data_IF_787190010372
#
_entry.id   IF_787190010372
#
_cell.length_a   1.000
_cell.length_b   1.000
_cell.length_c   1.000
_cell.angle_alpha   90.00
_cell.angle_beta   90.00
_cell.angle_gamma   90.00
#
_symmetry.space_group_name_H-M   'P 1'
#
loop_
_entity.id
_entity.type
_entity.pdbx_description
1 polymer ?
#
# COMPACT_ATOMS: atom_id res chain seq x y z
N UNK A 1 -4.82 21.22 -53.60
CA UNK A 1 -5.30 20.48 -52.24
C UNK A 1 -4.24 20.07 -51.31
N UNK A 2 -3.43 19.37 -51.92
CA UNK A 2 -2.33 18.68 -51.32
C UNK A 2 -1.10 19.94 -51.22
N UNK A 3 -1.07 20.33 -51.50
CA UNK A 3 -0.42 22.34 -51.70
C UNK A 3 -0.23 22.39 -49.67
N UNK A 4 -2.30 23.01 -49.83
CA UNK A 4 -2.89 23.72 -48.74
C UNK A 4 -2.24 22.64 -47.59
N UNK A 5 -2.33 21.20 -47.55
CA UNK A 5 -2.71 20.27 -46.33
C UNK A 5 -1.18 20.42 -46.22
N UNK A 6 -0.09 20.73 -46.51
CA UNK A 6 1.21 20.31 -46.53
C UNK A 6 1.87 21.86 -46.20
N UNK A 7 1.10 22.83 -46.38
CA UNK A 7 1.62 24.73 -45.58
C UNK A 7 0.44 24.37 -44.25
N UNK A 8 -0.63 23.61 -44.04
CA UNK A 8 -1.36 23.56 -42.92
C UNK A 8 -0.33 22.72 -41.70
N UNK A 9 0.36 21.27 -42.05
CA UNK A 9 1.54 20.64 -41.19
C UNK A 9 2.39 21.43 -40.88
N UNK A 10 3.35 22.34 -41.93
CA UNK A 10 4.06 22.90 -41.50
C UNK A 10 3.82 23.89 -40.50
N UNK A 11 2.72 24.80 -41.25
CA UNK A 11 2.49 26.26 -40.15
C UNK A 11 1.52 25.22 -38.30
N UNK A 12 1.41 24.23 -38.64
CA UNK A 12 0.51 23.67 -37.05
C UNK A 12 2.31 22.98 -36.54
N UNK A 13 3.71 22.37 -37.28
CA UNK A 13 4.67 21.99 -36.82
C UNK A 13 5.54 23.67 -36.06
N UNK A 14 5.59 24.38 -36.45
CA UNK A 14 5.95 25.95 -36.11
C UNK A 14 5.50 25.95 -35.11
N UNK A 15 3.98 26.49 -35.09
CA UNK A 15 3.32 26.78 -33.83
C UNK A 15 3.43 25.89 -32.36
N UNK A 16 3.74 24.49 -32.92
CA UNK A 16 4.33 23.51 -31.68
C UNK A 16 5.58 23.76 -31.24
N UNK A 17 6.33 24.27 -32.22
CA UNK A 17 8.20 24.72 -31.88
C UNK A 17 8.28 25.76 -31.36
N UNK A 18 6.95 26.55 -30.86
CA UNK A 18 7.17 28.05 -30.26
C UNK A 18 6.11 28.03 -28.87
N UNK A 19 5.44 27.18 -29.01
CA UNK A 19 4.58 27.28 -27.66
C UNK A 19 4.81 26.97 -26.37
N UNK A 20 5.22 26.95 -25.46
CA UNK A 20 5.77 27.52 -23.67
C UNK A 20 5.26 25.91 -23.41
N UNK A 21 6.07 25.53 -23.14
CA UNK A 21 6.05 23.71 -22.54
C UNK A 21 5.57 24.07 -20.64
N UNK A 22 5.51 22.85 -19.97
CA UNK A 22 5.55 23.20 -18.71
C UNK A 22 6.75 22.09 -18.18
N UNK A 23 7.76 21.89 -17.40
CA UNK A 23 8.47 21.08 -16.68
C UNK A 23 7.81 20.72 -15.32
N UNK A 24 7.25 20.62 -15.73
CA UNK A 24 7.12 19.30 -13.85
C UNK A 24 7.96 17.99 -13.74
N UNK A 25 8.73 18.46 -12.81
CA UNK A 25 9.65 17.77 -12.70
C UNK A 25 9.68 17.36 -10.69
N UNK A 26 9.66 15.71 -10.33
CA UNK A 26 9.64 15.37 -8.88
C UNK A 26 11.10 15.73 -8.31
N UNK A 27 10.96 16.23 -7.38
CA UNK A 27 11.73 16.35 -5.71
C UNK A 27 11.80 15.52 -4.75
N UNK A 28 13.21 14.85 -4.41
CA UNK A 28 13.20 14.28 -2.99
C UNK A 28 12.68 15.58 -1.90
N UNK A 29 12.22 14.92 -1.27
CA UNK A 29 11.45 15.96 0.19
C UNK A 29 11.37 15.35 1.43
N UNK A 30 12.23 15.54 1.72
CA UNK A 30 12.06 14.83 3.93
C UNK A 30 10.90 15.62 3.85
N UNK A 31 9.75 14.97 4.77
CA UNK A 31 8.44 15.59 5.00
C UNK A 31 8.67 14.87 6.30
N UNK A 32 7.32 15.75 7.85
CA UNK A 32 7.51 14.78 8.62
C UNK A 32 5.76 15.09 9.06
N UNK A 33 5.34 14.00 10.11
CA UNK A 33 4.54 13.30 10.32
C UNK A 33 3.87 13.24 11.44
N UNK A 34 2.65 13.74 11.84
CA UNK A 34 2.49 13.45 13.25
C UNK A 34 1.85 12.19 13.54
N UNK A 35 3.10 11.36 14.28
CA UNK A 35 2.53 10.02 14.40
C UNK A 35 1.46 9.72 15.66
N UNK A 36 0.38 9.12 15.22
CA UNK A 36 -1.02 8.35 15.71
C UNK A 36 -0.24 8.09 16.94
N UNK A 37 -0.94 8.50 18.49
CA UNK A 37 -0.70 8.32 19.68
C UNK A 37 -0.48 6.47 20.53
N UNK A 38 -1.06 5.80 19.37
CA UNK A 38 -0.39 4.19 19.56
C UNK A 38 0.61 4.03 19.05
N UNK A 39 1.28 4.09 18.06
CA UNK A 39 2.83 4.23 18.01
C UNK A 39 3.87 5.25 18.35
N UNK A 40 3.28 6.41 18.84
CA UNK A 40 4.60 7.17 20.16
C UNK A 40 5.15 6.24 20.74
N UNK A 41 6.97 6.65 21.09
CA UNK A 41 7.49 6.02 21.58
C UNK A 41 7.74 4.34 21.28
N UNK A 42 7.35 3.91 19.99
CA UNK A 42 7.90 2.80 19.20
C UNK A 42 9.11 2.91 18.95
N UNK A 43 9.91 2.08 19.42
CA UNK A 43 11.37 1.95 18.90
C UNK A 43 12.03 0.77 18.81
N UNK A 44 11.39 -0.48 19.21
CA UNK A 44 11.30 -1.81 18.26
C UNK A 44 10.58 -2.31 17.46
N UNK A 45 11.27 -3.23 16.61
CA UNK A 45 10.25 -3.93 15.88
C UNK A 45 10.88 -5.45 15.88
N UNK A 46 9.96 -7.19 15.24
CA UNK A 46 9.71 -8.06 15.19
C UNK A 46 9.32 -7.93 14.10
N UNK A 47 10.60 -9.20 13.11
CA UNK A 47 9.91 -9.51 11.74
C UNK A 47 10.21 -11.19 12.03
N UNK A 48 9.23 -11.63 11.24
CA UNK A 48 8.75 -12.98 11.13
C UNK A 48 7.50 -12.97 9.95
N UNK A 49 8.67 -14.37 9.29
CA UNK A 49 8.45 -14.96 8.25
C UNK A 49 7.08 -16.71 8.74
N UNK A 50 6.01 -16.69 8.66
CA UNK A 50 5.58 -17.63 9.23
C UNK A 50 5.46 -19.16 7.93
N UNK A 51 5.77 -20.16 8.43
CA UNK A 51 5.51 -21.61 8.17
C UNK A 51 4.25 -21.78 7.72
N UNK A 52 3.58 -22.40 6.84
CA UNK A 52 2.03 -22.62 6.86
C UNK A 52 2.34 -24.37 6.69
N UNK A 53 3.78 -24.89 6.67
CA UNK A 53 4.04 -26.26 6.95
C UNK A 53 4.05 -26.92 5.57
N UNK A 54 3.12 -26.42 5.01
CA UNK A 54 3.21 -27.18 3.11
C UNK A 54 4.05 -26.39 2.26
N UNK A 55 3.95 -25.09 2.10
CA UNK A 55 4.28 -24.41 0.74
C UNK A 55 5.94 -23.86 1.22
N UNK A 56 6.29 -23.81 2.23
CA UNK A 56 7.73 -23.68 2.58
C UNK A 56 8.15 -25.11 3.20
N UNK A 57 7.77 -26.04 3.26
CA UNK A 57 8.32 -27.38 3.93
C UNK A 57 9.47 -27.09 4.64
N UNK A 58 9.93 -26.15 5.34
CA UNK A 58 10.65 -25.60 6.31
C UNK A 58 11.04 -26.61 7.27
N UNK A 59 12.54 -27.36 7.52
CA UNK A 59 13.36 -27.80 8.35
C UNK A 59 14.36 -26.68 9.14
N UNK A 60 13.81 -26.45 10.12
CA UNK A 60 14.67 -25.85 11.02
C UNK A 60 16.12 -25.86 10.87
N UNK A 61 17.12 -25.26 11.66
CA UNK A 61 18.78 -25.90 11.59
C UNK A 61 19.00 -24.81 13.03
N UNK A 62 19.83 -25.22 14.08
CA UNK A 62 20.70 -24.60 14.73
C UNK A 62 20.96 -22.98 14.05
N UNK A 63 21.98 -23.08 12.93
CA UNK A 63 22.10 -22.06 12.38
C UNK A 63 20.88 -21.08 11.55
N UNK A 64 20.20 -21.71 11.62
CA UNK A 64 18.53 -20.78 10.90
C UNK A 64 16.95 -21.61 11.47
N UNK A 65 16.98 -21.42 12.88
CA UNK A 65 15.42 -21.43 13.47
C UNK A 65 14.69 -21.00 12.85
N UNK A 66 14.48 -20.03 12.30
CA UNK A 66 12.90 -19.50 11.08
C UNK A 66 13.24 -19.57 9.72
N UNK A 67 12.11 -19.24 9.32
CA UNK A 67 12.42 -18.86 7.69
C UNK A 67 12.79 -17.51 7.37
N UNK A 68 12.93 -16.38 8.43
CA UNK A 68 13.33 -15.66 8.31
C UNK A 68 14.60 -15.43 8.77
N UNK A 69 15.30 -16.00 9.53
CA UNK A 69 16.59 -16.22 9.78
C UNK A 69 17.86 -16.58 8.34
N UNK A 70 17.13 -17.20 7.37
CA UNK A 70 17.73 -17.27 6.18
C UNK A 70 18.10 -15.64 5.50
N UNK A 71 18.06 -14.98 5.98
CA UNK A 71 17.58 -12.97 5.73
C UNK A 71 18.66 -12.43 6.30
N UNK A 72 19.07 -11.33 6.07
CA UNK A 72 19.32 -10.01 7.35
C UNK A 72 18.19 -9.41 7.31
N UNK A 73 16.77 -9.81 7.47
CA UNK A 73 16.01 -9.80 7.61
C UNK A 73 14.91 -8.13 7.11
N UNK A 74 14.62 -7.76 7.52
CA UNK A 74 13.78 -5.78 6.94
C UNK A 74 14.51 -5.09 8.40
N UNK A 75 14.70 -3.67 7.75
CA UNK A 75 15.49 -2.41 8.22
C UNK A 75 13.90 -1.63 8.23
N UNK A 76 13.74 -0.91 9.37
CA UNK A 76 12.64 0.02 9.29
C UNK A 76 13.35 1.44 10.09
N UNK A 77 13.29 2.32 9.11
CA UNK A 77 13.59 3.51 9.80
C UNK A 77 13.58 4.10 11.09
N UNK A 78 14.78 4.30 12.00
CA UNK A 78 14.38 4.29 13.41
C UNK A 78 13.26 3.90 14.30
N UNK A 79 13.91 2.50 13.94
CA UNK A 79 13.47 1.52 14.96
C UNK A 79 14.79 0.46 14.88
N UNK A 80 14.84 -0.25 16.24
CA UNK A 80 15.68 -1.29 16.26
C UNK A 80 14.80 -2.73 16.04
N UNK A 81 15.76 -3.63 15.11
CA UNK A 81 15.00 -5.12 15.36
C UNK A 81 15.86 -6.04 16.34
N UNK A 82 14.54 -6.17 17.21
CA UNK A 82 14.72 -7.44 18.32
C UNK A 82 13.71 -8.55 17.88
N UNK A 83 14.21 -9.58 18.75
CA UNK A 83 13.27 -10.81 18.63
C UNK A 83 13.18 -11.68 19.04
N UNK A 84 12.36 -10.68 20.34
CA UNK A 84 11.39 -10.97 21.43
C UNK A 84 11.18 -8.89 21.65
N UNK A 85 9.57 -9.59 22.26
CA UNK A 85 9.08 -8.00 23.28
C UNK A 85 8.93 -7.18 22.36
N UNK A 86 8.99 -6.94 21.22
CA UNK A 86 9.24 -6.04 20.11
C UNK A 86 8.02 -4.83 20.18
N UNK A 87 8.23 -3.36 20.52
CA UNK A 87 6.68 -2.81 20.11
C UNK A 87 6.03 -3.09 19.38
N UNK A 88 6.64 -3.20 17.98
CA UNK A 88 5.97 -3.79 16.71
C UNK A 88 6.43 -4.99 16.56
N UNK A 89 5.62 -5.71 15.89
CA UNK A 89 5.33 -7.04 15.43
C UNK A 89 5.33 -7.13 13.53
N UNK A 90 5.56 -7.49 13.00
CA UNK A 90 6.15 -8.00 11.31
C UNK A 90 5.67 -9.41 11.19
N UNK A 91 4.28 -9.67 11.21
CA UNK A 91 3.73 -11.15 10.72
C UNK A 91 3.72 -11.08 9.20
N UNK A 92 4.80 -12.32 8.41
CA UNK A 92 4.20 -12.34 7.06
C UNK A 92 3.81 -13.66 6.46
N UNK A 93 2.74 -14.21 6.20
CA UNK A 93 3.10 -15.57 5.50
C UNK A 93 2.67 -14.92 3.98
N UNK A 94 2.83 -16.00 3.00
CA UNK A 94 3.44 -15.66 1.77
C UNK A 94 2.97 -17.16 1.38
N UNK A 95 1.99 -17.42 0.28
CA UNK A 95 1.68 -18.56 -0.18
C UNK A 95 1.55 -18.79 -2.12
N UNK A 96 2.24 -19.38 -2.81
CA UNK A 96 2.03 -19.44 -3.72
C UNK A 96 2.43 -20.50 -4.72
N UNK A 97 3.22 -20.47 -6.28
CA UNK A 97 4.04 -21.32 -6.59
C UNK A 97 5.28 -21.23 -6.08
N UNK A 98 5.74 -22.54 -7.02
CA UNK A 98 7.50 -22.82 -6.62
C UNK A 98 8.20 -21.96 -6.86
N UNK A 99 9.72 -21.37 -6.89
CA UNK A 99 10.23 -20.51 -7.88
C UNK A 99 10.02 -21.32 -9.66
N UNK A 100 9.95 -20.85 -10.33
CA UNK A 100 10.54 -20.88 -11.85
C UNK A 100 11.58 -20.02 -12.22
N UNK A 101 12.40 -21.08 -13.46
CA UNK A 101 13.84 -20.65 -14.18
C UNK A 101 13.21 -19.86 -15.03
N UNK A 102 13.31 -18.89 -15.25
CA UNK A 102 13.50 -18.07 -17.14
C UNK A 102 14.68 -18.17 -17.61
N UNK A 103 15.07 -17.50 -18.74
CA UNK A 103 16.74 -17.22 -19.40
C UNK A 103 16.68 -16.13 -18.53
N UNK A 104 17.92 -15.81 -17.78
CA UNK A 104 18.57 -14.48 -16.98
C UNK A 104 17.18 -14.49 -15.95
N UNK A 105 16.68 -15.01 -15.39
CA UNK A 105 15.82 -14.82 -14.48
C UNK A 105 15.32 -15.88 -13.33
N UNK A 106 14.61 -15.78 -12.04
CA UNK A 106 14.24 -16.27 -10.90
C UNK A 106 12.99 -15.76 -10.78
N UNK A 107 11.91 -16.03 -11.14
CA UNK A 107 10.61 -15.87 -10.89
C UNK A 107 9.42 -16.38 -9.54
N UNK A 108 9.07 -15.99 -8.91
CA UNK A 108 8.36 -15.93 -7.64
C UNK A 108 6.90 -15.17 -7.85
N UNK A 109 5.83 -16.27 -7.99
CA UNK A 109 4.69 -15.59 -7.40
C UNK A 109 3.69 -15.96 -6.32
N UNK A 110 2.69 -15.44 -6.14
CA UNK A 110 2.18 -15.79 -5.37
C UNK A 110 1.28 -14.92 -4.68
N UNK A 111 0.78 -15.22 -2.76
CA UNK A 111 0.09 -13.88 -2.70
C UNK A 111 0.78 -13.68 -1.15
N UNK A 112 0.77 -12.54 -0.79
CA UNK A 112 1.21 -12.06 0.56
C UNK A 112 0.02 -11.63 2.00
N UNK A 113 0.46 -12.11 2.98
CA UNK A 113 -0.27 -11.43 3.95
C UNK A 113 0.36 -10.42 5.10
N UNK A 114 0.41 -9.66 5.08
CA UNK A 114 1.67 -9.01 6.03
C UNK A 114 0.51 -7.96 6.95
N UNK A 115 0.79 -8.51 8.27
CA UNK A 115 0.15 -8.21 9.34
C UNK A 115 1.27 -7.17 10.36
N UNK A 116 1.49 -5.74 10.67
CA UNK A 116 1.93 -5.29 11.26
C UNK A 116 0.87 -4.80 12.80
N UNK A 117 1.67 -5.60 13.59
CA UNK A 117 0.50 -5.38 15.17
C UNK A 117 1.73 -4.47 16.01
N UNK A 118 1.06 -3.96 17.14
CA UNK A 118 1.51 -3.40 18.30
C UNK A 118 2.15 -4.54 19.04
N UNK A 119 2.30 -4.30 20.61
CA UNK A 119 3.00 -4.79 21.60
C UNK A 119 1.93 -5.51 22.51
N UNK A 120 0.17 -5.18 22.03
CA UNK A 120 -0.72 -5.48 22.84
C UNK A 120 -1.89 -6.08 21.47
N UNK A 121 -1.11 -6.74 20.21
CA UNK A 121 -1.55 -7.35 19.48
C UNK A 121 -2.62 -6.49 18.61
N UNK A 122 -2.63 -5.38 18.38
CA UNK A 122 -3.57 -4.44 17.37
C UNK A 122 -3.18 -4.48 16.27
N UNK A 123 -3.69 -4.26 15.15
CA UNK A 123 -3.72 -4.53 14.04
C UNK A 123 -3.40 -3.32 13.68
N UNK A 124 -2.30 -2.95 13.39
CA UNK A 124 -1.91 -1.59 12.43
C UNK A 124 -2.04 -1.65 11.25
N UNK A 125 -1.76 -2.50 10.53
CA UNK A 125 -1.85 -2.63 9.60
C UNK A 125 -2.30 -4.22 8.57
N UNK A 126 -2.53 -4.14 7.75
CA UNK A 126 -2.63 -4.97 7.42
C UNK A 126 -3.10 -5.31 5.56
N UNK A 127 -1.56 -5.54 4.63
CA UNK A 127 -1.80 -6.01 3.49
C UNK A 127 -1.85 -7.08 2.85
N UNK A 128 -3.09 -7.23 2.17
CA UNK A 128 -2.87 -8.93 0.58
C UNK A 128 -2.68 -8.06 -0.53
N UNK A 129 -1.83 -8.76 -1.27
CA UNK A 129 -1.30 -8.28 -2.53
C UNK A 129 -0.96 -10.04 -3.24
N UNK A 130 -1.53 -9.98 -4.43
CA UNK A 130 -0.78 -11.08 -5.14
C UNK A 130 0.24 -10.53 -5.91
N UNK A 131 1.45 -11.12 -6.53
CA UNK A 131 2.44 -10.62 -7.01
C UNK A 131 3.20 -11.41 -7.69
N UNK A 132 4.15 -11.16 -8.40
CA UNK A 132 5.07 -11.70 -9.26
C UNK A 132 6.38 -10.86 -9.57
N UNK A 133 7.44 -11.82 -8.78
CA UNK A 133 8.66 -10.58 -8.73
C UNK A 133 9.72 -11.89 -9.26
N UNK A 134 10.53 -10.66 -9.77
CA UNK A 134 11.48 -11.10 -11.03
C UNK A 134 13.32 -11.09 -9.97
N UNK A 135 14.03 -11.61 -10.00
CA UNK A 135 15.47 -11.65 -9.21
C UNK A 135 16.39 -12.31 -10.70
N UNK A 136 17.38 -11.54 -11.03
CA UNK A 136 18.42 -11.92 -11.64
C UNK A 136 19.17 -13.45 -11.32
N UNK A 137 19.22 -14.20 -12.36
CA UNK A 137 19.29 -15.67 -11.69
C UNK A 137 21.25 -15.57 -11.82
N UNK A 138 21.39 -14.26 -12.33
CA UNK A 138 23.29 -13.72 -12.24
C UNK A 138 23.93 -13.45 -10.54
N UNK A 139 22.80 -13.45 -10.17
CA UNK A 139 23.17 -13.02 -8.33
C UNK A 139 23.46 -14.21 -7.51
N UNK A 140 24.49 -14.23 -7.13
CA UNK A 140 25.20 -15.38 -6.43
C UNK A 140 23.90 -15.82 -5.31
N UNK A 141 23.58 -14.57 -4.47
CA UNK A 141 22.74 -15.07 -3.08
C UNK A 141 21.12 -15.54 -3.76
N UNK A 142 21.06 -15.64 -4.99
CA UNK A 142 19.93 -16.36 -5.53
C UNK A 142 19.98 -17.49 -5.96
N UNK A 143 20.07 -19.10 -5.36
CA UNK A 143 19.80 -20.22 -5.84
C UNK A 143 18.95 -20.95 -6.05
N UNK A 144 18.72 -22.34 -6.90
CA UNK A 144 17.43 -22.90 -7.10
C UNK A 144 17.78 -24.20 -6.81
N UNK A 145 19.06 -24.85 -6.56
CA UNK A 145 20.08 -26.11 -7.09
C UNK A 145 19.07 -27.04 -6.09
N UNK A 146 18.67 -27.27 -4.70
CA UNK A 146 18.04 -27.91 -4.12
C UNK A 146 16.94 -27.33 -3.26
N UNK A 147 16.40 -27.64 -2.36
CA UNK A 147 14.99 -26.95 -1.65
C UNK A 147 15.13 -26.38 -0.78
N UNK A 148 16.61 -26.48 0.07
CA UNK A 148 17.33 -25.51 1.34
C UNK A 148 17.53 -24.16 0.21
N UNK A 149 17.92 -24.54 -0.76
CA UNK A 149 18.83 -22.63 -1.08
C UNK A 149 17.60 -22.18 -2.17
N UNK A 150 16.84 -23.17 -2.21
CA UNK A 150 15.04 -22.81 -3.05
C UNK A 150 14.36 -21.87 -1.78
N UNK A 151 13.99 -22.26 -0.98
CA UNK A 151 13.33 -21.77 0.73
C UNK A 151 14.49 -20.31 0.85
N UNK A 152 16.17 -20.11 0.67
CA UNK A 152 16.38 -19.50 0.68
C UNK A 152 16.19 -17.80 0.33
N UNK A 153 16.06 -18.44 -0.98
CA UNK A 153 16.16 -17.81 -2.18
C UNK A 153 14.53 -17.09 -1.97
N UNK A 154 13.87 -18.28 -1.58
CA UNK A 154 12.00 -17.48 -1.46
C UNK A 154 12.09 -16.45 -0.36
N UNK A 155 12.57 -16.91 0.82
CA UNK A 155 13.04 -16.11 1.78
C UNK A 155 13.24 -14.48 1.66
N UNK A 156 14.72 -14.58 1.07
CA UNK A 156 15.30 -13.39 0.35
C UNK A 156 14.20 -12.28 -0.60
N UNK A 157 13.49 -12.87 -1.59
CA UNK A 157 12.61 -11.86 -2.44
C UNK A 157 11.27 -11.88 -1.79
N UNK A 158 11.02 -12.34 -0.58
CA UNK A 158 9.54 -12.22 0.14
C UNK A 158 10.34 -11.00 1.24
N UNK A 159 11.85 -11.31 2.09
CA UNK A 159 12.17 -9.91 2.65
C UNK A 159 12.04 -8.68 1.78
N UNK A 160 12.86 -8.64 0.94
CA UNK A 160 12.94 -7.49 -0.15
C UNK A 160 12.02 -7.04 -0.17
N UNK A 161 10.66 -7.92 -0.89
CA UNK A 161 9.24 -7.41 -0.91
C UNK A 161 8.66 -6.82 0.14
N UNK A 162 8.75 -7.50 1.71
CA UNK A 162 8.01 -6.80 3.23
C UNK A 162 9.14 -5.69 2.92
N UNK A 163 10.22 -5.31 2.88
CA UNK A 163 10.75 -4.19 3.26
C UNK A 163 10.38 -2.62 2.26
N UNK A 164 10.73 -3.17 0.70
CA UNK A 164 9.85 -2.10 -0.36
C UNK A 164 8.54 -1.68 0.54
N UNK A 165 7.33 -3.08 0.41
CA UNK A 165 6.30 -2.14 0.59
C UNK A 165 6.31 -1.60 2.29
N UNK A 166 6.76 -2.11 3.02
CA UNK A 166 6.58 -0.74 3.82
C UNK A 166 7.23 -0.11 4.76
N UNK A 167 8.59 0.46 4.06
CA UNK A 167 8.97 1.88 3.46
C UNK A 167 8.04 2.85 2.85
N UNK A 168 6.48 2.13 2.40
CA UNK A 168 5.72 3.31 2.11
C UNK A 168 4.89 3.51 2.93
N UNK A 169 4.91 3.04 4.03
CA UNK A 169 4.45 3.14 5.29
C UNK A 169 5.45 3.90 6.52
N UNK A 170 6.44 3.95 6.47
CA UNK A 170 7.43 4.38 7.02
C UNK A 170 7.46 5.52 8.15
N UNK A 171 6.37 6.67 7.69
CA UNK A 171 6.15 7.69 8.35
C UNK A 171 5.20 7.61 9.51
N UNK A 172 4.30 6.50 9.28
CA UNK A 172 4.01 6.08 10.61
C UNK A 172 4.97 5.42 11.28
N UNK A 173 6.13 5.16 11.36
CA UNK A 173 6.23 4.61 12.39
C UNK A 173 8.13 5.11 12.67
N UNK A 174 8.49 5.96 12.14
CA UNK A 174 9.64 7.00 11.98
C UNK A 174 9.55 8.40 12.33
N UNK A 175 7.72 9.17 11.92
CA UNK A 175 7.16 10.37 11.93
C UNK A 175 8.10 10.75 10.97
N UNK A 176 8.95 10.65 9.54
CA UNK A 176 9.14 10.98 8.82
C UNK A 176 8.98 10.33 7.49
N UNK A 177 9.16 11.02 6.24
CA UNK A 177 9.42 10.04 4.89
C UNK A 177 9.95 11.20 3.55
N UNK A 178 10.71 10.16 2.94
CA UNK A 178 11.29 10.84 1.54
C UNK A 178 9.90 10.78 0.92
N UNK A 179 9.45 11.87 0.06
CA UNK A 179 8.51 12.33 -0.63
C UNK A 179 9.00 12.58 -1.93
N UNK A 180 8.52 11.94 -3.04
CA UNK A 180 8.62 12.46 -4.76
C UNK A 180 8.02 13.39 -4.96
N UNK A 181 7.82 14.45 -4.75
CA UNK A 181 6.89 15.87 -4.94
C UNK A 181 7.00 16.62 -6.26
N UNK A 182 6.33 16.59 -7.07
CA UNK A 182 6.06 17.13 -8.19
C UNK A 182 6.03 18.87 -8.10
N UNK A 183 6.98 19.70 -8.60
CA UNK A 183 6.88 21.07 -8.68
C UNK A 183 7.45 21.63 -10.02
N UNK A 184 6.50 22.34 -11.02
CA UNK A 184 6.35 22.79 -11.87
C UNK A 184 6.97 24.02 -12.51
N UNK A 185 8.06 24.33 -13.53
CA UNK A 185 8.44 25.73 -14.01
C UNK A 185 7.75 25.49 -15.29
N UNK A 186 8.09 26.51 -16.09
CA UNK A 186 7.93 26.85 -17.78
C UNK A 186 9.33 26.84 -18.10
N UNK A 187 9.44 26.04 -19.57
CA UNK A 187 10.72 25.84 -20.42
C UNK A 187 10.94 26.40 -21.50
N UNK A 188 11.92 26.92 -21.30
CA UNK A 188 12.27 27.80 -22.72
C UNK A 188 11.93 29.39 -22.49
N UNK A 189 11.81 29.74 -20.95
CA UNK A 189 11.25 31.24 -21.01
C UNK A 189 12.64 32.15 -21.12
N UNK A 190 12.59 33.32 -21.93
CA UNK A 190 13.43 34.42 -22.14
C UNK A 190 13.00 35.66 -21.82
N UNK A 191 11.77 36.02 -21.42
CA UNK A 191 11.31 37.21 -20.64
C UNK A 191 9.76 36.67 -20.76
N UNK A 192 9.19 38.05 -20.41
CA UNK A 192 7.34 38.21 -19.86
C UNK A 192 6.98 37.29 -18.55
N UNK A 193 6.05 37.18 -18.48
CA UNK A 193 5.43 36.60 -16.96
C UNK A 193 5.97 35.39 -16.85
N UNK A 194 6.22 34.41 -17.79
CA UNK A 194 6.50 33.02 -17.63
C UNK A 194 7.67 32.73 -17.23
N UNK A 195 8.74 33.88 -17.48
CA UNK A 195 10.09 33.65 -16.63
C UNK A 195 10.05 34.47 -15.33
N UNK A 196 9.21 35.93 -15.23
CA UNK A 196 8.95 36.30 -14.22
C UNK A 196 8.29 35.20 -13.06
N UNK A 197 7.37 34.70 -13.44
CA UNK A 197 7.13 33.09 -12.73
C UNK A 197 7.92 32.27 -12.01
N UNK A 198 8.77 31.84 -12.95
CA UNK A 198 10.40 30.87 -12.79
C UNK A 198 11.73 31.76 -11.69
N UNK A 199 11.39 32.59 -12.19
CA UNK A 199 11.91 33.59 -11.47
C UNK A 199 12.04 33.83 -9.70
N UNK A 200 10.65 33.87 -9.36
CA UNK A 200 10.11 33.94 -8.04
C UNK A 200 10.18 32.22 -7.23
N UNK A 201 9.55 31.46 -8.44
CA UNK A 201 8.62 30.47 -7.90
C UNK A 201 9.82 29.29 -7.66
N UNK A 202 11.21 29.73 -8.27
CA UNK A 202 12.20 28.76 -8.10
C UNK A 202 13.18 28.66 -6.85
N UNK A 203 13.20 29.95 -6.18
CA UNK A 203 13.84 29.95 -4.65
C UNK A 203 12.90 29.61 -3.58
N UNK A 204 11.45 29.44 -4.20
CA UNK A 204 10.29 28.97 -3.09
C UNK A 204 10.58 27.93 -2.77
N UNK A 205 10.59 26.90 -4.08
CA UNK A 205 10.94 25.56 -4.36
C UNK A 205 12.07 25.04 -3.60
N UNK A 206 13.32 25.93 -3.76
CA UNK A 206 14.30 25.33 -3.64
C UNK A 206 13.97 25.42 -1.85
N UNK A 207 13.46 26.21 -1.27
CA UNK A 207 13.34 26.53 0.23
C UNK A 207 12.58 25.41 0.70
N UNK A 208 11.23 25.20 -0.07
CA UNK A 208 10.78 23.67 0.58
C UNK A 208 11.32 22.65 0.34
N UNK A 209 12.47 22.50 -1.21
CA UNK A 209 13.18 20.84 -0.43
C UNK A 209 14.19 21.09 0.58
N UNK A 210 14.60 22.37 0.69
CA UNK A 210 15.82 22.73 2.08
C UNK A 210 14.91 21.99 2.98
N UNK A 211 13.77 22.80 4.04
CA UNK A 211 12.99 22.41 4.60
C UNK A 211 11.81 22.07 4.61
N UNK A 212 10.84 21.65 4.45
CA UNK A 212 9.77 21.11 3.79
C UNK A 212 8.85 21.05 5.10
N UNK A 213 9.11 21.40 6.26
CA UNK A 213 8.31 21.73 7.57
C UNK A 213 7.92 23.24 7.99
N UNK A 214 8.90 24.38 6.96
CA UNK A 214 9.06 25.85 7.34
C UNK A 214 7.41 25.87 6.71
N UNK A 215 6.77 26.41 7.56
CA UNK A 215 5.22 26.95 7.65
C UNK A 215 4.80 28.24 7.00
N UNK A 216 5.67 29.06 7.67
CA UNK A 216 5.70 30.51 6.44
C UNK A 216 7.15 30.40 5.16
N UNK A 217 7.69 29.52 4.76
CA UNK A 217 7.96 29.29 3.32
C UNK A 217 6.81 28.74 2.38
N UNK A 218 6.06 27.88 2.95
CA UNK A 218 4.94 27.16 2.45
C UNK A 218 3.74 28.15 2.26
N UNK A 219 2.98 29.45 3.18
CA UNK A 219 2.61 29.70 3.12
C UNK A 219 3.21 31.03 2.24
N UNK A 220 4.19 31.25 2.06
CA UNK A 220 4.71 32.54 1.24
C UNK A 220 4.71 32.19 -0.46
N UNK A 221 4.77 30.75 -0.67
CA UNK A 221 4.42 30.01 -1.69
C UNK A 221 3.60 29.99 -2.41
N UNK A 222 2.30 29.34 -1.46
CA UNK A 222 0.72 29.12 -1.90
C UNK A 222 0.11 30.78 -1.83
N UNK A 223 0.50 31.64 -1.40
CA UNK A 223 0.26 32.52 -1.46
C UNK A 223 0.85 33.26 -3.01
N UNK A 224 2.04 33.74 -3.35
CA UNK A 224 2.80 33.79 -4.78
C UNK A 224 1.92 32.46 -5.74
N UNK A 225 1.67 31.72 -5.63
CA UNK A 225 1.35 30.82 -6.83
C UNK A 225 -0.21 31.04 -7.19
N UNK A 226 -1.44 31.45 -5.91
CA UNK A 226 -2.23 31.47 -6.07
C UNK A 226 -2.33 33.01 -6.69
N UNK A 227 -2.05 34.04 -6.02
CA UNK A 227 -1.72 35.17 -6.98
C UNK A 227 -1.60 35.10 -8.76
N UNK A 228 -1.03 34.10 -9.30
CA UNK A 228 -0.38 33.84 -10.52
C UNK A 228 -1.66 33.09 -11.36
N UNK A 229 -3.11 33.05 -10.46
CA UNK A 229 -3.74 32.21 -11.37
C UNK A 229 -4.97 33.28 -12.12
N UNK A 230 -4.40 34.60 -11.86
CA UNK A 230 -5.63 36.03 -12.58
C UNK A 230 -4.40 36.22 -13.73
N UNK A 231 -3.12 35.98 -13.21
CA UNK A 231 -2.31 37.00 -13.85
C UNK A 231 -2.63 36.20 -15.50
N UNK A 232 -2.40 37.47 -16.14
CA UNK A 232 -1.82 37.21 -18.10
C UNK A 232 -0.84 36.38 -18.31
N UNK A 233 -0.37 35.31 -18.69
CA UNK A 233 0.68 35.16 -19.67
C UNK A 233 0.92 34.86 -20.86
N UNK A 234 0.37 35.70 -21.53
CA UNK A 234 0.14 36.21 -23.18
C UNK A 234 -0.20 34.92 -23.42
N UNK A 235 -0.12 35.46 -25.22
CA UNK A 235 -0.71 34.21 -26.07
C UNK A 235 -0.26 32.85 -26.31
N UNK A 236 1.35 33.26 -25.98
CA UNK A 236 2.43 32.08 -25.95
C UNK A 236 2.40 30.88 -24.88
N UNK A 237 1.13 31.34 -23.50
CA UNK A 237 1.16 30.11 -22.29
C UNK A 237 -0.20 30.19 -22.95
N UNK A 238 -1.05 28.49 -23.66
CA UNK A 238 -1.73 28.10 -23.38
C UNK A 238 -2.35 27.96 -21.78
N UNK A 239 -3.72 28.63 -21.23
CA UNK A 239 -4.23 28.25 -19.58
C UNK A 239 -3.87 26.92 -19.29
N UNK A 240 -4.09 25.63 -19.93
CA UNK A 240 -3.64 24.21 -19.71
C UNK A 240 -2.10 24.04 -19.33
N UNK A 241 -1.25 24.78 -19.97
CA UNK A 241 -0.13 24.62 -19.29
C UNK A 241 0.20 25.92 -18.28
N UNK A 242 -0.34 27.08 -18.31
CA UNK A 242 -0.52 27.70 -17.21
C UNK A 242 -0.78 26.93 -15.82
N UNK A 243 -2.34 26.38 -15.94
CA UNK A 243 -2.25 25.57 -14.52
C UNK A 243 -1.99 24.77 -14.29
N UNK A 244 -1.91 23.73 -15.21
CA UNK A 244 -1.33 22.43 -14.66
C UNK A 244 0.12 22.96 -13.78
N UNK A 245 1.17 23.90 -14.14
CA UNK A 245 2.14 24.16 -13.60
C UNK A 245 1.87 25.14 -12.25
N UNK A 246 0.76 25.92 -12.11
CA UNK A 246 0.33 26.48 -10.89
C UNK A 246 0.01 25.36 -10.22
N UNK A 247 -1.23 24.65 -10.01
CA UNK A 247 -1.76 23.56 -9.81
C UNK A 247 -0.70 22.87 -9.10
N UNK A 248 0.12 22.12 -9.84
CA UNK A 248 1.31 21.27 -9.26
C UNK A 248 1.49 21.70 -8.35
N UNK A 249 2.21 22.90 -8.28
CA UNK A 249 2.95 23.93 -6.97
C UNK A 249 1.88 23.75 -5.70
N UNK A 250 0.64 24.26 -6.34
CA UNK A 250 -0.10 24.32 -4.87
C UNK A 250 -0.63 23.22 -4.67
N UNK A 251 -0.84 22.08 -5.36
CA UNK A 251 -1.16 20.69 -4.57
C UNK A 251 0.32 20.01 -3.64
N UNK A 252 1.50 20.43 -4.26
CA UNK A 252 2.56 19.65 -3.34
C UNK A 252 2.48 20.86 -2.41
N UNK A 253 2.49 22.37 -2.03
CA UNK A 253 2.84 22.72 -0.54
C UNK A 253 1.44 22.62 -0.32
N UNK A 254 0.40 22.47 -0.95
CA UNK A 254 -0.82 22.13 0.37
C UNK A 254 -0.44 20.83 1.04
N UNK A 255 -0.26 19.99 0.41
CA UNK A 255 0.43 18.33 1.10
C UNK A 255 0.98 18.58 2.02
N UNK A 256 2.24 19.35 1.81
CA UNK A 256 3.48 19.20 2.72
C UNK A 256 2.95 19.90 4.23
N UNK A 257 1.77 21.35 3.76
CA UNK A 257 1.48 22.12 4.64
C UNK A 257 0.76 21.19 5.58
N UNK A 258 0.22 19.88 5.48
CA UNK A 258 -1.37 18.66 5.82
C UNK A 258 -2.34 19.44 5.66
N UNK A 259 -2.26 20.31 4.32
CA UNK A 259 -3.67 20.51 4.38
C UNK A 259 -4.07 20.13 2.76
N UNK A 260 -5.34 19.02 3.57
CA UNK A 260 -5.32 17.84 2.66
C UNK A 260 -6.54 17.96 1.67
N UNK A 261 -7.23 19.10 2.14
CA UNK A 261 -8.57 19.41 1.35
C UNK A 261 -8.02 20.35 -0.05
N UNK A 262 -7.41 21.17 0.56
CA UNK A 262 -6.77 22.16 -0.46
C UNK A 262 -6.08 21.23 -1.49
N UNK A 263 -5.54 20.55 -0.90
CA UNK A 263 -4.41 20.00 -2.31
C UNK A 263 -5.19 18.61 -2.74
N UNK A 264 -6.88 17.92 -2.42
CA UNK A 264 -7.24 17.54 -3.15
C UNK A 264 -7.82 18.22 -4.37
N UNK A 265 -8.41 19.35 -3.65
CA UNK A 265 -9.39 20.33 -4.75
C UNK A 265 -8.35 20.81 -6.09
N UNK A 266 -6.72 21.20 -5.35
CA UNK A 266 -5.97 21.21 -6.53
C UNK A 266 -5.10 20.24 -7.57
N UNK A 267 -5.12 19.05 -6.99
CA UNK A 267 -4.68 17.84 -7.73
C UNK A 267 -6.17 17.46 -8.81
N UNK A 268 -7.40 17.58 -8.70
CA UNK A 268 -8.42 17.47 -9.79
C UNK A 268 -8.02 18.55 -11.11
N UNK A 269 -7.52 19.53 -10.28
CA UNK A 269 -7.65 20.36 -11.59
C UNK A 269 -6.09 20.37 -12.05
N UNK A 270 -5.08 19.74 -11.67
CA UNK A 270 -4.36 19.17 -12.16
C UNK A 270 -4.69 18.39 -12.97
N UNK A 271 -5.21 17.24 -12.89
CA UNK A 271 -5.47 16.00 -13.84
C UNK A 271 -6.33 16.66 -15.18
N UNK A 272 -7.16 17.64 -14.42
CA UNK A 272 -8.02 18.19 -16.47
C UNK A 272 -6.77 18.72 -16.72
N UNK A 273 -5.66 19.67 -16.22
CA UNK A 273 -4.70 19.76 -17.08
C UNK A 273 -3.53 19.21 -17.51
N UNK A 274 -3.56 18.02 -17.05
CA UNK A 274 -2.60 17.62 -17.52
C UNK A 274 -2.99 15.99 -18.73
N UNK A 275 -2.49 15.26 -19.60
CA UNK A 275 -2.07 15.04 -20.55
C UNK A 275 -1.95 13.07 -20.33
N UNK A 276 -2.34 12.21 -20.97
CA UNK A 276 -1.75 10.99 -21.03
C UNK A 276 -0.48 10.27 -20.81
N UNK A 277 0.33 11.05 -20.93
CA UNK A 277 1.89 11.21 -21.03
C UNK A 277 2.50 11.94 -19.84
N UNK A 278 1.65 12.49 -18.95
CA UNK A 278 1.96 13.15 -17.91
C UNK A 278 2.54 12.34 -16.69
N UNK A 279 3.52 11.37 -16.86
CA UNK A 279 3.52 9.97 -15.63
C UNK A 279 3.53 10.61 -14.37
N UNK A 280 3.97 11.68 -14.03
CA UNK A 280 4.34 12.70 -12.79
C UNK A 280 3.07 12.60 -12.03
N UNK A 281 1.93 12.45 -12.04
CA UNK A 281 0.93 12.97 -11.52
C UNK A 281 0.54 11.10 -10.78
N UNK A 282 1.15 10.21 -11.09
CA UNK A 282 1.02 9.16 -10.45
C UNK A 282 1.72 9.31 -9.32
N UNK A 283 2.55 10.18 -8.75
CA UNK A 283 3.76 10.53 -7.67
C UNK A 283 2.74 10.55 -6.38
N UNK A 284 1.36 11.72 -6.90
CA UNK A 284 0.15 12.13 -6.04
C UNK A 284 -0.65 10.88 -5.23
N UNK A 285 -0.28 9.94 -5.50
CA UNK A 285 -1.41 8.82 -5.26
C UNK A 285 -0.33 8.49 -3.74
N UNK A 286 0.71 8.06 -4.07
CA UNK A 286 1.75 7.75 -2.94
C UNK A 286 1.66 8.79 -1.94
N UNK A 287 1.76 10.31 -2.10
CA UNK A 287 1.80 11.61 -1.41
C UNK A 287 0.38 11.43 -0.33
N UNK A 288 -0.87 10.99 -1.27
CA UNK A 288 -2.17 11.25 -0.61
C UNK A 288 -2.11 10.00 0.40
N UNK A 289 -1.55 9.07 -0.13
CA UNK A 289 -2.04 7.52 0.83
C UNK A 289 -0.80 8.19 2.06
N UNK A 290 0.48 8.39 1.99
CA UNK A 290 1.06 8.72 3.39
C UNK A 290 0.21 9.39 4.26
N UNK A 291 -0.13 10.41 3.81
CA UNK A 291 -0.87 11.54 4.66
C UNK A 291 -2.32 11.47 5.13
N UNK A 292 -3.31 10.20 4.54
CA UNK A 292 -4.22 9.87 4.82
C UNK A 292 -4.37 8.28 5.76
N UNK A 293 -2.86 8.00 5.83
CA UNK A 293 -2.79 6.31 6.61
C UNK A 293 -2.80 6.68 7.83
N UNK A 294 -2.38 7.89 8.34
CA UNK A 294 -2.39 8.17 10.24
C UNK A 294 -3.85 8.00 10.99
N UNK A 295 -4.89 8.48 9.50
CA UNK A 295 -5.97 8.90 10.03
C UNK A 295 -6.61 7.50 10.54
N UNK A 296 -6.38 6.52 10.24
CA UNK A 296 -6.82 4.94 10.37
C UNK A 296 -7.03 4.46 11.69
N UNK A 297 -5.35 5.18 12.14
CA UNK A 297 -4.71 4.49 13.62
C UNK A 297 -5.07 5.91 15.00
N UNK A 298 -5.88 6.63 14.52
CA UNK A 298 -6.59 7.92 15.55
C UNK A 298 -7.07 7.08 16.40
N UNK A 299 -8.29 7.06 16.45
CA UNK A 299 -8.99 5.67 17.46
C UNK A 299 -8.11 4.52 17.17
N UNK A 300 -7.53 4.36 18.78
CA UNK A 300 -6.78 2.87 19.24
C UNK A 300 -7.87 2.00 19.24
N UNK A 301 -9.16 2.64 20.45
CA UNK A 301 -10.09 1.67 20.54
C UNK A 301 -10.52 0.49 19.56
N UNK A 302 -10.79 1.33 18.71
CA UNK A 302 -11.38 0.83 17.19
C UNK A 302 -10.87 -0.33 17.00
N UNK A 303 -9.39 -0.46 17.22
CA UNK A 303 -8.48 -1.65 16.05
C UNK A 303 -8.62 -3.08 16.89
N UNK A 304 -8.51 -4.03 15.71
CA UNK A 304 -8.73 -5.03 16.42
C UNK A 304 -7.44 -5.67 16.90
N UNK A 305 -7.86 -6.61 17.92
CA UNK A 305 -7.02 -7.48 18.53
C UNK A 305 -6.81 -8.55 17.50
N UNK A 306 -5.43 -9.12 17.24
CA UNK A 306 -5.70 -10.87 16.86
C UNK A 306 -4.95 -11.11 17.83
N UNK A 307 -5.91 -12.38 17.86
CA UNK A 307 -4.74 -13.04 18.46
C UNK A 307 -3.64 -13.96 17.50
N UNK A 308 -2.70 -13.92 18.14
CA UNK A 308 -1.14 -14.21 17.19
C UNK A 308 -1.10 -15.78 17.41
N UNK A 309 -1.10 -16.68 16.83
CA UNK A 309 -0.78 -17.92 16.45
C UNK A 309 0.62 -18.21 15.79
N UNK A 310 0.94 -19.90 15.66
CA UNK A 310 2.46 -19.39 14.36
C UNK A 310 2.00 -19.38 12.83
N UNK A 311 0.54 -19.49 12.85
CA UNK A 311 0.05 -19.78 11.48
C UNK A 311 -1.64 -18.56 11.46
N UNK A 312 -1.32 -17.56 12.10
CA UNK A 312 -2.43 -16.44 12.27
C UNK A 312 -2.44 -15.22 10.81
N UNK A 313 -1.15 -16.04 10.30
CA UNK A 313 -0.65 -14.65 8.79
C UNK A 313 -1.69 -15.70 7.52
N UNK A 314 -2.02 -17.10 7.61
CA UNK A 314 -2.28 -18.35 7.07
C UNK A 314 -4.00 -18.33 7.53
N UNK A 315 -4.33 -18.02 9.10
CA UNK A 315 -5.82 -18.71 9.64
C UNK A 315 -5.90 -17.58 10.20
N UNK A 316 -7.23 -17.35 10.32
CA UNK A 316 -8.02 -16.66 11.33
C UNK A 316 -8.52 -17.71 12.51
N UNK A 317 -8.30 -17.44 13.62
CA UNK A 317 -8.33 -18.71 14.82
C UNK A 317 -9.29 -18.07 15.54
N UNK A 318 -10.93 -18.66 15.64
CA UNK A 318 -11.60 -18.15 16.54
C UNK A 318 -11.55 -18.87 17.65
N UNK A 319 -12.01 -18.20 18.91
CA UNK A 319 -12.54 -19.35 19.97
C UNK A 319 -14.02 -19.86 19.81
N UNK A 320 -14.17 -21.49 21.38
CA UNK A 320 -15.51 -21.75 21.02
C UNK A 320 -16.80 -21.14 20.91
N UNK A 321 -17.42 -21.70 20.07
CA UNK A 321 -18.59 -21.09 19.82
C UNK A 321 -19.53 -22.33 19.40
N UNK A 322 -20.55 -22.04 18.62
CA UNK A 322 -21.89 -22.53 17.77
C UNK A 322 -21.42 -21.93 16.33
N UNK A 323 -21.58 -22.99 15.25
CA UNK A 323 -21.32 -22.82 13.65
C UNK A 323 -22.77 -23.34 13.58
N UNK A 324 -23.62 -22.54 11.94
CA UNK A 324 -24.30 -22.64 11.60
C UNK A 324 -24.28 -22.67 10.14
N UNK A 325 -24.58 -24.10 9.12
CA UNK A 325 -24.33 -23.41 7.77
C UNK A 325 -25.76 -24.36 7.20
N UNK A 326 -26.56 -23.22 6.64
CA UNK A 326 -27.89 -23.59 5.67
C UNK A 326 -28.74 -23.65 7.01
N UNK A 327 -28.93 -23.12 7.64
CA UNK A 327 -29.85 -23.16 9.16
C UNK A 327 -30.38 -24.72 9.21
N UNK A 328 -29.05 -25.69 9.52
CA UNK A 328 -29.18 -26.81 9.84
C UNK A 328 -28.72 -26.48 11.64
N UNK A 329 -29.39 -27.44 12.37
CA UNK A 329 -28.72 -27.63 14.14
C UNK A 329 -27.32 -26.90 13.60
N UNK A 330 -27.18 -26.29 14.64
CA UNK A 330 -26.11 -25.45 15.67
C UNK A 330 -24.95 -26.46 15.64
N UNK A 331 -23.74 -26.29 15.62
CA UNK A 331 -22.69 -27.20 15.34
C UNK A 331 -21.75 -26.77 16.58
N UNK A 332 -21.92 -27.23 18.07
CA UNK A 332 -20.58 -26.37 18.89
C UNK A 332 -19.44 -26.69 18.71
N UNK A 333 -18.65 -25.83 18.97
CA UNK A 333 -17.05 -26.20 18.29
C UNK A 333 -16.39 -25.67 19.51
N UNK A 334 -15.12 -26.13 19.94
CA UNK A 334 -13.84 -25.74 20.15
C UNK A 334 -12.90 -24.65 20.34
N UNK A 335 -12.71 -24.79 18.69
CA UNK A 335 -12.23 -23.82 17.60
C UNK A 335 -12.77 -23.69 16.37
N UNK A 336 -12.67 -22.98 15.87
CA UNK A 336 -12.56 -22.74 14.10
C UNK A 336 -11.36 -22.07 13.78
N UNK A 337 -10.81 -22.39 12.94
CA UNK A 337 -10.08 -21.59 11.68
C UNK A 337 -10.33 -21.60 10.27
N UNK A 338 -10.33 -20.13 10.32
CA UNK A 338 -10.73 -19.78 8.40
C UNK A 338 -9.40 -19.25 7.75
N UNK A 339 -9.27 -19.38 6.22
CA UNK A 339 -8.20 -19.21 5.61
C UNK A 339 -8.63 -17.68 5.08
N UNK A 340 -7.07 -16.92 5.56
CA UNK A 340 -6.97 -15.87 5.29
C UNK A 340 -6.33 -15.65 3.44
N UNK A 341 -5.47 -16.56 3.38
CA UNK A 341 -5.25 -16.92 1.61
C UNK A 341 -6.22 -17.70 0.51
N UNK A 342 -7.00 -17.51 -0.11
CA UNK A 342 -8.49 -18.15 -0.56
C UNK A 342 -7.54 -17.87 -1.90
N UNK A 343 -6.93 -19.12 -2.35
CA UNK A 343 -6.37 -19.44 -3.96
C UNK A 343 -7.80 -18.95 -4.77
N UNK A 344 -6.79 -18.43 -5.84
CA UNK A 344 -7.91 -17.82 -6.90
C UNK A 344 -6.89 -18.62 -7.90
N UNK A 345 -8.65 -19.95 -8.11
CA UNK A 345 -8.02 -21.33 -8.98
C UNK A 345 -8.33 -20.61 -10.41
N UNK A 346 -7.37 -19.74 -11.06
CA UNK A 346 -7.60 -19.84 -12.25
C UNK A 346 -7.25 -20.83 -12.99
N UNK A 347 -8.34 -21.95 -13.75
CA UNK A 347 -7.78 -23.27 -14.38
C UNK A 347 -9.46 -22.95 -15.14
N UNK A 348 -8.94 -22.76 -16.67
CA UNK A 348 -9.47 -22.86 -17.84
C UNK A 348 -10.97 -22.03 -17.70
N UNK A 349 -11.48 -21.41 -18.72
CA UNK A 349 -12.74 -20.53 -18.76
C UNK A 349 -13.16 -19.76 -17.77
N UNK A 350 -13.02 -18.19 -17.51
CA UNK A 350 -13.59 -17.32 -16.64
C UNK A 350 -15.01 -17.44 -16.20
N UNK A 351 -15.36 -18.32 -15.35
CA UNK A 351 -16.29 -18.35 -14.47
C UNK A 351 -16.45 -17.05 -14.04
N UNK A 352 -17.83 -16.31 -14.84
CA UNK A 352 -18.13 -14.53 -14.46
C UNK A 352 -18.57 -14.51 -12.86
N UNK A 353 -18.65 -15.30 -12.16
CA UNK A 353 -19.64 -15.57 -10.74
C UNK A 353 -18.89 -16.66 -9.71
N UNK A 354 -17.80 -17.40 -9.80
CA UNK A 354 -17.52 -18.00 -9.33
C UNK A 354 -16.87 -17.06 -7.88
N UNK A 355 -17.18 -17.16 -7.13
CA UNK A 355 -16.78 -16.15 -5.77
C UNK A 355 -16.02 -16.66 -4.60
N UNK A 356 -14.74 -16.42 -4.84
CA UNK A 356 -14.08 -17.01 -4.26
C UNK A 356 -14.22 -17.56 -2.53
N UNK A 357 -14.33 -18.39 -1.61
CA UNK A 357 -14.53 -18.91 -0.72
C UNK A 357 -13.64 -19.57 0.15
N UNK A 358 -13.16 -18.80 1.23
CA UNK A 358 -12.37 -19.50 2.77
C UNK A 358 -12.67 -20.87 2.91
N UNK A 359 -11.53 -21.85 3.02
CA UNK A 359 -11.69 -22.74 3.82
C UNK A 359 -11.91 -22.38 5.55
N UNK A 360 -13.32 -23.06 5.99
CA UNK A 360 -13.21 -23.49 7.62
C UNK A 360 -13.38 -24.98 7.73
N UNK A 361 -12.42 -25.01 8.99
CA UNK A 361 -12.06 -26.00 10.01
C UNK A 361 -12.20 -25.66 11.06
N UNK A 362 -13.48 -26.81 11.31
CA UNK A 362 -14.21 -26.83 13.06
C UNK A 362 -13.83 -28.03 13.28
N UNK A 363 -13.44 -27.15 15.33
CA UNK A 363 -12.36 -28.59 15.78
C UNK A 363 -13.53 -28.81 16.86
N UNK A 364 -14.41 -30.10 17.17
CA UNK A 364 -15.00 -30.26 18.32
C UNK A 364 -14.20 -31.26 19.27
N UNK A 365 -14.10 -30.83 20.27
CA UNK A 365 -13.08 -30.95 21.81
C UNK A 365 -11.46 -31.41 20.80
N UNK A 366 -11.23 -30.70 20.35
CA UNK A 366 -9.99 -30.33 19.40
C UNK A 366 -9.92 -31.20 18.56
N UNK A 367 -10.33 -32.00 18.20
CA UNK A 367 -10.64 -33.26 16.73
C UNK A 367 -11.12 -32.22 15.38
N UNK A 368 -10.25 -32.11 14.36
CA UNK A 368 -10.49 -31.80 13.66
C UNK A 368 -11.64 -32.66 12.81
N UNK A 369 -13.23 -32.12 12.89
CA UNK A 369 -14.43 -32.95 12.58
C UNK A 369 -14.63 -32.57 11.10
N UNK A 370 -14.62 -31.13 10.66
CA UNK A 370 -15.76 -30.74 9.85
C UNK A 370 -14.38 -29.80 8.54
N UNK A 371 -15.15 -29.46 7.26
CA UNK A 371 -14.37 -28.77 6.58
C UNK A 371 -15.38 -27.91 5.88
N UNK A 372 -15.50 -27.14 5.74
CA UNK A 372 -16.50 -26.51 4.77
C UNK A 372 -16.02 -25.10 4.42
N UNK A 373 -16.81 -24.58 3.32
CA UNK A 373 -16.18 -23.39 2.31
C UNK A 373 -17.29 -22.38 2.80
N UNK A 374 -16.45 -20.95 3.35
CA UNK A 374 -17.42 -20.02 4.07
C UNK A 374 -17.96 -19.15 2.98
N UNK A 375 -19.51 -18.55 2.89
CA UNK A 375 -20.19 -18.40 2.01
C UNK A 375 -21.73 -17.57 2.76
N UNK A 376 -22.38 -16.94 2.39
CA UNK A 376 -23.46 -16.54 2.60
C UNK A 376 -24.68 -17.16 3.61
N UNK A 377 -24.09 -18.35 3.62
CA UNK A 377 -25.17 -19.17 3.92
C UNK A 377 -24.50 -20.14 5.78
N UNK A 378 -23.44 -19.34 6.08
CA UNK A 378 -22.62 -19.44 7.00
C UNK A 378 -23.10 -18.46 8.38
N UNK A 379 -23.19 -18.53 9.45
CA UNK A 379 -23.15 -18.23 10.44
C UNK A 379 -22.01 -18.86 12.26
N UNK A 380 -21.26 -17.96 12.62
CA UNK A 380 -20.58 -18.45 13.27
C UNK A 380 -20.79 -17.78 14.53
N UNK A 381 -21.49 -18.10 15.82
CA UNK A 381 -21.21 -17.53 16.96
C UNK A 381 -20.54 -17.87 17.81
N UNK A 382 -19.79 -16.91 18.62
CA UNK A 382 -18.67 -16.73 19.82
C UNK A 382 -19.29 -17.17 20.54
N UNK A 383 -18.49 -17.32 21.71
CA UNK A 383 -18.91 -17.67 23.58
C UNK A 383 -19.23 -16.01 23.79
N UNK A 384 -18.32 -15.72 23.73
CA UNK A 384 -18.62 -14.31 23.79
C UNK A 384 -19.75 -12.78 22.87
N UNK A 385 -20.68 -14.25 21.88
CA UNK A 385 -21.28 -13.53 21.54
C UNK A 385 -21.87 -12.79 20.23
N UNK A 386 -20.09 -12.96 19.52
CA UNK A 386 -20.08 -12.15 18.57
C UNK A 386 -20.82 -13.24 17.11
N UNK A 387 -21.10 -12.47 16.43
CA UNK A 387 -21.72 -13.16 14.80
C UNK A 387 -21.12 -12.69 14.07
N UNK A 388 -20.38 -14.12 13.40
CA UNK A 388 -19.83 -13.81 12.16
C UNK A 388 -20.08 -14.15 11.08
N UNK A 389 -20.37 -13.49 9.99
CA UNK A 389 -20.75 -13.48 8.66
C UNK A 389 -20.03 -13.84 7.71
N UNK A 390 -20.51 -14.44 6.19
CA UNK A 390 -19.43 -14.22 5.07
C UNK A 390 -19.97 -13.38 4.59
N UNK A 391 -19.19 -12.36 3.66
CA UNK A 391 -19.63 -10.72 2.79
C UNK A 391 -19.00 -11.26 1.69
N UNK A 392 -19.28 -10.97 0.69
CA UNK A 392 -18.53 -10.52 -0.79
C UNK A 392 -18.13 -9.83 -0.47
N UNK A 393 -16.86 -9.74 -0.84
CA UNK A 393 -15.38 -7.97 -0.94
C UNK A 393 -14.68 -8.43 -2.48
N UNK A 394 -14.77 -7.49 -3.20
CA UNK A 394 -13.90 -7.66 -4.47
C UNK A 394 -13.81 -9.07 -5.21
N UNK A 395 -14.89 -9.60 -4.67
CA UNK A 395 -14.87 -11.15 -5.29
C UNK A 395 -14.51 -12.44 -4.49
N UNK A 396 -14.11 -12.26 -3.26
CA UNK A 396 -14.07 -13.12 -2.30
C UNK A 396 -15.03 -13.23 -1.26
N UNK A 397 -15.25 -14.08 -0.75
CA UNK A 397 -16.55 -14.32 0.21
C UNK A 397 -15.40 -14.22 1.90
N UNK A 398 -15.46 -12.64 2.81
CA UNK A 398 -14.70 -12.34 4.04
C UNK A 398 -15.59 -12.87 5.11
N UNK A 399 -15.31 -13.11 6.23
CA UNK A 399 -15.77 -13.39 8.10
C UNK A 399 -15.78 -11.97 8.10
N UNK A 400 -17.22 -11.51 8.68
CA UNK A 400 -17.33 -9.86 8.62
C UNK A 400 -18.58 -10.07 10.27
N UNK A 401 -18.16 -9.09 11.02
CA UNK A 401 -19.16 -8.54 12.02
C UNK A 401 -19.98 -7.38 11.82
N UNK A 402 -20.82 -7.66 12.14
CA UNK A 402 -22.23 -6.67 11.97
C UNK A 402 -21.69 -5.81 12.85
N UNK A 403 -21.79 -4.09 12.25
CA UNK A 403 -21.98 -3.24 13.25
C UNK A 403 -22.39 -2.59 13.52
N UNK A 404 -23.09 -1.35 14.75
CA UNK A 404 -23.82 -0.38 15.28
C UNK A 404 -25.00 0.17 14.01
N UNK A 405 -24.31 0.46 13.22
CA UNK A 405 -24.97 1.51 12.18
C UNK A 405 -25.33 0.55 10.92
N UNK A 406 -25.15 -0.71 11.54
CA UNK A 406 -25.82 -1.94 10.34
C UNK A 406 -24.67 -2.17 9.20
N UNK A 407 -23.58 -1.61 8.98
CA UNK A 407 -22.08 -1.92 7.96
C UNK A 407 -21.84 -3.18 8.50
N UNK A 408 -20.21 -3.55 7.95
CA UNK A 408 -19.97 -4.81 7.99
C UNK A 408 -18.46 -4.61 8.14
N UNK A 409 -17.85 -4.75 9.09
CA UNK A 409 -15.98 -4.65 9.64
C UNK A 409 -15.80 -6.71 9.21
N UNK A 410 -15.15 -6.19 8.02
CA UNK A 410 -14.04 -7.23 8.17
C UNK A 410 -13.11 -8.16 9.21
N UNK A 411 -13.31 -9.42 9.83
CA UNK A 411 -13.32 -9.67 10.78
C UNK A 411 -11.29 -9.85 10.57
N UNK A 412 -10.61 -9.54 12.10
CA UNK A 412 -9.43 -9.40 11.61
C UNK A 412 -8.93 -8.19 10.85
N UNK A 413 -9.14 -7.01 10.63
CA UNK A 413 -9.04 -6.32 10.08
C UNK A 413 -9.74 -5.20 9.77
N UNK A 414 -9.30 -3.56 9.97
CA UNK A 414 -9.92 -2.46 10.11
C UNK A 414 -10.71 -1.57 8.96
N UNK A 415 -11.07 -2.83 8.09
CA UNK A 415 -11.35 -2.72 6.58
C UNK A 415 -13.23 -2.76 6.65
N UNK A 416 -14.19 -1.75 6.82
CA UNK A 416 -15.61 -1.83 6.57
C UNK A 416 -16.28 -1.52 5.20
N UNK A 417 -17.03 -2.70 5.15
CA UNK A 417 -17.99 -2.97 3.78
C UNK A 417 -19.21 -2.54 4.09
N UNK A 418 -19.60 -1.64 3.34
CA UNK A 418 -20.67 -1.26 3.53
C UNK A 418 -22.09 -2.21 2.39
#
# INVERSE_FOLDING_TARGET
MKKILLLACVAFASLTATAQKADVKTQDVKATFDQPEILKNTKTYSYTIQDDGKYWNYTATEANPTIASNTEGINLSGLERVTENADLQVIVGFSGNQLKSSPGLIVLQGTYNIMVLNKENKLLLNIKETVEKNVSAAKSEYSIVNRDTRNITKALIVTEHVQDLLKEYEHLFSGSADLKVPFGLFKKTKDGAAESFNTSSKPLIDAIVANSNDTEALDKAIAFWTAQLNVDFGKKVKDKIKNRVIYANLTSASLLKKDINAAKTYFELVKENTGFFDTWTSNYKTIFSRFESANSLENSDNLVTVAVTPNSAYLITLPAGKYTYKSKDPINYSKIEIQNFVPNVKSGIASLDSKIKPEIYIYENDVKTLRHFGDGNNTIITNDGEEIIFKVYKGEYKPCVKQADGSYKMYNSNIVIE
#
